data_IF_521810185849
#
_entry.id   IF_521810185849
#
_cell.length_a   1.000
_cell.length_b   1.000
_cell.length_c   1.000
_cell.angle_alpha   90.00
_cell.angle_beta   90.00
_cell.angle_gamma   90.00
#
_symmetry.space_group_name_H-M   'P 1'
#
loop_
_entity.id
_entity.type
_entity.pdbx_description
1 polymer ?
#
# COMPACT_ATOMS: atom_id res chain seq x y z
N UNK A 1 24.80 37.27 -48.73
CA UNK A 1 24.52 36.99 -46.87
C UNK A 1 23.72 35.67 -47.29
N UNK A 2 23.81 34.54 -46.90
CA UNK A 2 23.08 33.31 -47.46
C UNK A 2 22.16 33.14 -46.52
N UNK A 3 20.75 32.32 -47.13
CA UNK A 3 19.83 31.75 -45.71
C UNK A 3 20.24 30.69 -44.85
N UNK A 4 22.26 30.19 -44.87
CA UNK A 4 22.23 28.86 -44.42
C UNK A 4 22.52 29.39 -42.84
N UNK A 5 22.62 30.41 -42.50
CA UNK A 5 22.63 30.51 -40.81
C UNK A 5 20.83 30.53 -40.26
N UNK A 6 20.52 31.26 -41.09
CA UNK A 6 18.52 31.32 -40.83
C UNK A 6 18.18 29.78 -40.67
N UNK A 7 18.52 28.60 -41.57
CA UNK A 7 18.09 27.55 -41.41
C UNK A 7 18.65 26.76 -40.12
N UNK A 8 20.19 27.04 -39.95
CA UNK A 8 20.88 26.17 -38.94
C UNK A 8 20.60 26.76 -37.73
N UNK A 9 19.97 28.17 -37.17
CA UNK A 9 19.26 28.68 -36.04
C UNK A 9 17.91 27.67 -35.72
N UNK A 10 17.11 27.95 -36.73
CA UNK A 10 15.60 27.46 -36.90
C UNK A 10 15.80 25.97 -36.25
N UNK A 11 16.68 24.99 -36.79
CA UNK A 11 17.33 23.55 -36.88
C UNK A 11 17.50 23.66 -34.86
N UNK A 12 18.19 24.32 -34.25
CA UNK A 12 18.95 24.47 -33.25
C UNK A 12 17.58 24.93 -32.23
N UNK A 13 17.10 25.70 -32.15
CA UNK A 13 15.42 26.20 -32.11
C UNK A 13 14.43 24.80 -31.68
N UNK A 14 14.28 24.42 -32.85
CA UNK A 14 13.30 23.03 -32.93
C UNK A 14 13.77 21.73 -31.50
N UNK A 15 15.16 21.42 -32.08
CA UNK A 15 16.24 20.58 -31.33
C UNK A 15 15.90 20.90 -29.50
N UNK A 16 15.92 22.26 -29.33
CA UNK A 16 16.09 22.48 -28.11
C UNK A 16 14.33 22.64 -27.47
N UNK A 17 13.39 22.84 -28.05
CA UNK A 17 12.07 22.36 -27.93
C UNK A 17 11.75 21.18 -27.56
N UNK A 18 12.08 20.36 -28.36
CA UNK A 18 11.55 19.00 -28.05
C UNK A 18 12.16 18.29 -27.06
N UNK A 19 14.01 18.58 -26.55
CA UNK A 19 14.38 18.18 -25.49
C UNK A 19 13.64 18.96 -24.64
N UNK A 20 13.09 19.76 -24.01
CA UNK A 20 12.67 20.51 -22.69
C UNK A 20 11.23 20.00 -22.58
N UNK A 21 10.61 19.34 -23.90
CA UNK A 21 9.26 18.61 -24.12
C UNK A 21 9.40 17.17 -23.37
N UNK A 22 10.09 16.07 -23.92
CA UNK A 22 10.68 15.14 -23.59
C UNK A 22 11.00 15.10 -21.92
N UNK A 23 11.81 16.34 -21.17
CA UNK A 23 12.02 16.12 -20.47
C UNK A 23 10.40 16.35 -19.07
N UNK A 24 9.61 17.38 -20.06
CA UNK A 24 8.62 17.47 -18.73
C UNK A 24 7.62 16.41 -18.78
N UNK A 25 7.72 15.67 -20.06
CA UNK A 25 6.58 14.58 -20.11
C UNK A 25 7.15 13.11 -19.48
N UNK A 26 7.80 13.53 -18.65
CA UNK A 26 8.55 12.14 -17.59
C UNK A 26 7.88 11.99 -16.23
N UNK A 27 6.51 11.95 -16.52
CA UNK A 27 5.00 11.85 -15.53
C UNK A 27 5.67 9.99 -14.82
N UNK A 28 6.01 10.05 -13.96
CA UNK A 28 5.70 8.46 -13.29
C UNK A 28 4.20 8.27 -13.74
N UNK A 29 3.80 7.25 -14.17
CA UNK A 29 1.85 6.56 -14.13
C UNK A 29 2.27 6.07 -12.34
N UNK A 30 1.33 7.24 -12.30
CA UNK A 30 0.84 7.06 -11.07
C UNK A 30 -0.68 6.08 -10.92
N UNK A 31 -0.39 5.15 -10.92
CA UNK A 31 -1.51 3.65 -11.44
C UNK A 31 -2.47 3.58 -9.59
N UNK A 32 -3.40 4.16 -9.87
CA UNK A 32 -4.32 4.48 -9.36
C UNK A 32 -5.33 2.64 -9.15
N UNK A 33 -4.74 2.08 -8.14
CA UNK A 33 -4.72 1.01 -8.19
C UNK A 33 -5.91 0.55 -7.08
N UNK A 34 -7.15 1.29 -7.70
CA UNK A 34 -8.41 0.38 -6.90
C UNK A 34 -8.67 -0.61 -6.87
N UNK A 35 -7.68 -1.56 -6.26
CA UNK A 35 -7.56 -3.20 -7.03
C UNK A 35 -8.79 -3.49 -6.82
N UNK A 36 -10.25 -4.66 -7.17
CA UNK A 36 -11.09 -5.31 -6.89
C UNK A 36 -10.93 -6.02 -5.43
N UNK A 37 -9.67 -6.36 -5.34
CA UNK A 37 -9.25 -7.55 -4.35
C UNK A 37 -8.58 -7.05 -3.02
N UNK A 38 -8.28 -5.48 -3.34
CA UNK A 38 -7.62 -5.08 -2.18
C UNK A 38 -8.57 -5.47 -0.55
N UNK A 39 -10.19 -4.90 -0.49
CA UNK A 39 -10.59 -5.57 0.42
C UNK A 39 -10.47 -6.70 0.60
N UNK A 40 -10.34 -7.84 -0.46
CA UNK A 40 -10.24 -9.20 0.18
C UNK A 40 -8.96 -9.63 0.44
N UNK A 41 -8.29 -9.36 -0.04
CA UNK A 41 -6.46 -9.08 1.03
C UNK A 41 -6.45 -8.12 2.07
N UNK A 42 -7.11 -7.49 2.83
CA UNK A 42 -7.11 -6.78 3.70
C UNK A 42 -7.67 -7.89 4.40
N UNK A 43 -9.19 -8.74 4.21
CA UNK A 43 -9.91 -9.88 4.83
C UNK A 43 -9.10 -10.81 5.08
N UNK A 44 -8.38 -11.46 4.03
CA UNK A 44 -7.33 -12.84 3.94
C UNK A 44 -6.08 -12.21 5.66
N UNK A 45 -5.64 -11.04 4.87
CA UNK A 45 -4.76 -10.76 6.30
C UNK A 45 -4.92 -10.40 7.78
N UNK A 46 -6.17 -10.02 7.52
CA UNK A 46 -6.65 -10.08 9.36
C UNK A 46 -7.10 -11.47 9.82
N UNK A 47 -7.90 -12.13 8.88
CA UNK A 47 -7.91 -13.90 9.27
C UNK A 47 -6.82 -14.60 9.19
N UNK A 48 -5.57 -14.31 9.21
CA UNK A 48 -3.93 -14.93 9.50
C UNK A 48 -4.17 -14.78 10.37
N UNK A 49 -3.98 -13.18 10.89
CA UNK A 49 -3.49 -13.02 12.37
C UNK A 49 -4.45 -13.39 13.19
N UNK A 50 -5.96 -13.39 13.04
CA UNK A 50 -6.75 -14.10 14.15
C UNK A 50 -6.63 -15.35 14.25
N UNK A 51 -6.19 -16.30 13.36
CA UNK A 51 -6.12 -17.92 13.11
C UNK A 51 -4.47 -17.65 14.02
N UNK A 52 -3.35 -16.89 13.85
CA UNK A 52 -2.03 -17.23 14.73
C UNK A 52 -2.20 -16.34 15.92
N UNK A 53 -2.80 -15.53 15.87
CA UNK A 53 -2.69 -14.75 17.62
C UNK A 53 -2.92 -15.63 18.75
N UNK A 54 -2.26 -15.98 19.79
CA UNK A 54 -3.10 -16.22 21.09
C UNK A 54 -4.29 -16.03 21.95
N UNK A 55 -4.66 -14.71 21.89
CA UNK A 55 -5.93 -13.95 22.51
C UNK A 55 -7.08 -14.87 22.15
N UNK A 56 -8.44 -14.69 22.80
CA UNK A 56 -9.26 -15.22 22.81
C UNK A 56 -10.28 -14.30 22.01
N UNK A 57 -9.96 -13.19 21.75
CA UNK A 57 -10.64 -12.05 20.99
C UNK A 57 -10.04 -12.11 19.92
N UNK A 58 -11.48 -11.30 18.87
CA UNK A 58 -10.67 -11.27 17.44
C UNK A 58 -9.99 -9.70 17.76
N UNK A 59 -9.31 -9.54 16.72
CA UNK A 59 -8.54 -8.42 16.45
C UNK A 59 -9.26 -7.61 15.21
N UNK A 60 -9.47 -6.37 15.12
CA UNK A 60 -9.87 -5.26 13.95
C UNK A 60 -9.61 -4.68 13.47
N UNK A 61 -9.96 -4.52 11.75
CA UNK A 61 -9.02 -3.26 11.48
C UNK A 61 -9.44 -1.87 12.01
N UNK A 62 -8.57 -0.98 12.33
CA UNK A 62 -8.93 0.33 12.53
C UNK A 62 -8.67 1.57 11.24
N UNK A 63 -7.78 1.06 10.42
CA UNK A 63 -7.61 2.20 9.51
C UNK A 63 -6.78 1.04 8.58
N UNK A 64 -6.60 1.14 7.34
CA UNK A 64 -5.49 0.31 6.12
C UNK A 64 -5.43 1.23 4.93
N UNK A 65 -4.25 1.40 4.38
CA UNK A 65 -3.49 1.69 3.32
C UNK A 65 -3.06 0.64 2.12
N UNK A 66 -3.35 0.71 0.99
CA UNK A 66 -2.58 0.31 -0.15
C UNK A 66 -0.90 1.04 0.26
N UNK A 67 0.04 0.35 0.28
CA UNK A 67 1.29 0.81 -0.13
C UNK A 67 2.45 0.51 -1.20
N UNK A 68 1.84 -0.11 -2.01
CA UNK A 68 2.26 -0.79 -3.33
C UNK A 68 1.77 -2.35 -4.04
N UNK A 69 1.72 -1.96 -5.12
CA UNK A 69 2.15 -2.97 -5.55
C UNK A 69 3.13 -3.26 -6.48
N UNK A 70 3.88 -4.80 -6.71
CA UNK A 70 4.65 -5.38 -7.35
C UNK A 70 4.02 -6.19 -8.08
N UNK A 71 4.22 -6.05 -9.75
CA UNK A 71 3.59 -6.64 -10.59
C UNK A 71 4.73 -7.87 -10.90
N UNK A 72 4.55 -8.92 -11.01
CA UNK A 72 5.30 -10.06 -11.71
C UNK A 72 5.07 -10.23 -12.79
N UNK A 73 3.55 -10.15 -13.32
CA UNK A 73 3.05 -10.91 -14.92
C UNK A 73 1.74 -10.10 -14.48
N UNK A 74 1.00 -10.14 -15.98
CA UNK A 74 -0.35 -9.53 -15.91
C UNK A 74 -1.69 -10.25 -14.94
N UNK A 75 -1.57 -11.53 -14.95
CA UNK A 75 -2.14 -11.91 -13.71
C UNK A 75 -1.62 -12.65 -12.38
N UNK A 76 -0.35 -12.30 -12.56
CA UNK A 76 0.42 -12.58 -10.93
C UNK A 76 0.92 -11.21 -10.28
N UNK A 77 0.99 -11.04 -9.15
CA UNK A 77 1.24 -9.59 -8.46
C UNK A 77 1.37 -9.57 -7.05
N UNK A 78 2.42 -9.12 -6.19
CA UNK A 78 1.86 -8.74 -4.87
C UNK A 78 1.07 -7.57 -4.62
N UNK A 79 0.15 -7.21 -3.21
CA UNK A 79 -0.14 -6.32 -2.94
C UNK A 79 0.27 -6.14 -1.62
N UNK A 80 0.85 -4.87 -1.33
CA UNK A 80 1.44 -4.40 -0.19
C UNK A 80 0.86 -3.50 1.11
N UNK A 81 0.06 -4.01 1.85
CA UNK A 81 -0.96 -3.46 2.83
C UNK A 81 -0.52 -2.84 4.65
N UNK A 82 -0.75 -1.76 4.61
CA UNK A 82 -0.51 -1.03 6.13
C UNK A 82 -1.16 -1.12 6.71
N UNK A 83 -1.58 -1.34 7.92
CA UNK A 83 -3.35 -1.53 8.54
C UNK A 83 -2.37 -1.67 9.71
N UNK A 84 -3.60 -1.03 10.71
CA UNK A 84 -3.05 -0.89 12.26
C UNK A 84 -4.60 -1.89 12.86
N UNK A 85 -4.38 -2.80 13.98
CA UNK A 85 -5.44 -3.45 14.35
C UNK A 85 -5.70 -3.07 15.86
N UNK A 86 -6.58 -3.56 16.68
CA UNK A 86 -7.12 -3.40 17.99
C UNK A 86 -7.98 -4.60 18.22
N UNK A 87 -7.51 -5.51 19.22
CA UNK A 87 -8.11 -6.00 19.90
C UNK A 87 -9.69 -5.75 20.65
N UNK A 88 -10.86 -6.46 19.73
CA UNK A 88 -12.21 -6.39 20.09
C UNK A 88 -12.66 -7.29 21.13
N UNK A 89 -14.20 -6.98 21.55
CA UNK A 89 -15.07 -7.82 22.44
C UNK A 89 -15.46 -8.94 22.01
N UNK A 90 -15.68 -9.14 20.54
CA UNK A 90 -15.30 -10.83 20.14
C UNK A 90 -14.77 -11.88 20.34
N UNK A 91 -15.24 -12.99 20.61
CA UNK A 91 -14.43 -13.63 21.41
C UNK A 91 -13.95 -14.63 20.03
N UNK A 92 -13.25 -15.53 19.48
CA UNK A 92 -12.84 -16.19 18.08
C UNK A 92 -13.85 -17.49 18.07
N UNK A 93 -13.81 -18.08 19.08
CA UNK A 93 -15.18 -19.28 19.06
C UNK A 93 -16.37 -18.50 18.62
N UNK A 94 -16.86 -17.03 18.59
CA UNK A 94 -18.34 -16.93 18.90
C UNK A 94 -18.47 -17.44 16.80
N UNK A 95 -17.54 -17.04 16.12
CA UNK A 95 -17.75 -17.22 14.27
C UNK A 95 -18.06 -16.01 13.81
N UNK A 96 -17.81 -14.73 14.58
CA UNK A 96 -18.77 -13.37 14.15
C UNK A 96 -17.55 -12.92 13.14
N UNK A 97 -17.92 -12.08 12.35
CA UNK A 97 -17.29 -11.24 11.47
C UNK A 97 -16.29 -10.30 12.16
N UNK A 98 -14.69 -10.40 12.27
CA UNK A 98 -14.22 -9.34 12.97
C UNK A 98 -14.71 -7.67 12.75
N UNK A 99 -14.78 -7.60 11.37
CA UNK A 99 -15.48 -6.09 11.07
C UNK A 99 -16.98 -5.58 11.29
N UNK A 100 -17.72 -6.42 12.06
CA UNK A 100 -19.07 -6.03 12.73
C UNK A 100 -18.31 -5.96 14.16
N UNK A 101 -17.61 -5.99 14.32
CA UNK A 101 -17.28 -6.45 16.35
C UNK A 101 -16.96 -4.66 16.82
N UNK A 102 -17.58 -4.70 17.85
CA UNK A 102 -16.54 -3.30 18.67
C UNK A 102 -15.43 -3.70 19.23
N UNK A 103 -14.52 -2.41 18.67
CA UNK A 103 -13.11 -2.42 19.45
C UNK A 103 -13.04 -2.95 21.51
N UNK A 104 -12.26 -3.12 22.05
CA UNK A 104 -12.66 -2.99 23.61
C UNK A 104 -11.92 -1.74 23.73
N UNK A 105 -12.84 -0.77 25.02
CA UNK A 105 -12.52 0.12 25.50
C UNK A 105 -11.41 0.32 26.62
N UNK A 106 -10.34 0.63 26.72
CA UNK A 106 -9.38 0.87 28.25
C UNK A 106 -7.94 0.95 27.97
N UNK A 107 -7.76 1.53 28.74
CA UNK A 107 -5.76 2.36 28.79
C UNK A 107 -5.13 0.93 28.39
N UNK A 108 -5.64 -0.02 28.55
CA UNK A 108 -4.40 -1.24 27.91
C UNK A 108 -4.63 -1.93 26.74
N UNK A 109 -5.55 -1.10 26.33
CA UNK A 109 -5.64 -1.71 25.10
C UNK A 109 -5.38 -1.04 23.48
N UNK A 110 -3.75 -1.98 23.29
CA UNK A 110 -2.91 -1.56 22.23
C UNK A 110 -3.20 -1.14 21.42
N UNK A 111 -3.00 -0.21 20.30
CA UNK A 111 -2.92 -0.32 18.71
C UNK A 111 -1.59 -0.97 17.99
N UNK A 112 -1.43 -2.26 16.79
CA UNK A 112 -0.16 -2.60 16.47
C UNK A 112 -0.90 -2.29 15.28
N UNK A 113 0.53 -1.97 14.61
CA UNK A 113 0.61 -2.10 13.07
C UNK A 113 1.31 -2.99 12.40
N UNK A 114 0.45 -3.11 11.69
CA UNK A 114 0.90 -4.37 10.77
C UNK A 114 1.32 -3.85 9.16
N UNK A 115 2.46 -4.92 8.79
CA UNK A 115 2.54 -4.85 7.19
C UNK A 115 2.31 -5.77 6.89
N UNK A 116 1.28 -6.26 5.42
CA UNK A 116 0.79 -7.67 4.57
C UNK A 116 1.63 -7.15 3.45
N UNK A 117 1.98 -8.60 2.84
CA UNK A 117 2.43 -8.75 1.68
C UNK A 117 1.48 -10.33 1.19
N UNK A 118 0.41 -9.42 0.07
CA UNK A 118 -0.67 -10.72 -0.19
C UNK A 118 -0.35 -11.21 -1.66
N UNK A 119 0.27 -12.04 -2.07
CA UNK A 119 0.29 -12.54 -3.13
C UNK A 119 -1.20 -12.98 -3.61
N UNK A 120 -1.28 -12.42 -5.31
CA UNK A 120 -2.13 -12.94 -6.06
C UNK A 120 -1.49 -13.49 -7.36
N UNK A 121 -2.43 -14.63 -7.84
CA UNK A 121 -2.59 -15.40 -8.97
C UNK A 121 -3.60 -15.77 -9.68
N UNK A 122 -4.13 -14.99 -10.81
CA UNK A 122 -5.00 -15.48 -11.76
C UNK A 122 -6.24 -14.61 -10.97
N UNK A 123 -6.31 -13.59 -10.20
CA UNK A 123 -7.13 -12.66 -9.22
C UNK A 123 -7.73 -13.38 -7.88
N UNK A 124 -7.00 -14.64 -7.93
CA UNK A 124 -6.88 -15.24 -6.21
C UNK A 124 -5.69 -14.99 -5.64
N UNK A 125 -5.95 -15.07 -4.12
CA UNK A 125 -5.03 -15.22 -3.43
C UNK A 125 -4.12 -16.47 -2.92
N UNK A 126 -2.78 -16.25 -3.07
CA UNK A 126 -1.89 -17.99 -3.50
C UNK A 126 -1.46 -17.79 -2.10
N UNK A 127 -0.88 -16.46 -1.45
CA UNK A 127 -0.46 -16.79 -0.33
C UNK A 127 -0.35 -15.22 0.50
N UNK A 128 -0.43 -15.25 1.81
CA UNK A 128 -0.30 -13.93 2.70
C UNK A 128 0.35 -14.12 3.81
N UNK A 129 1.31 -12.79 4.18
CA UNK A 129 2.51 -13.22 4.84
C UNK A 129 2.03 -11.66 5.35
N UNK A 130 2.13 -11.86 6.84
CA UNK A 130 1.88 -10.93 7.34
C UNK A 130 2.89 -10.33 8.81
N UNK A 131 3.10 -8.99 8.90
CA UNK A 131 4.11 -9.12 9.97
C UNK A 131 3.45 -7.84 11.55
N UNK A 132 3.49 -7.84 12.11
CA UNK A 132 2.60 -6.99 13.09
C UNK A 132 3.93 -6.77 13.98
N UNK A 133 3.64 -5.28 14.44
CA UNK A 133 4.40 -4.66 15.85
C UNK A 133 3.56 -4.23 16.48
N UNK A 134 3.90 -4.17 18.12
CA UNK A 134 3.54 -3.76 18.84
C UNK A 134 3.48 -1.97 18.86
N UNK A 135 2.55 -1.12 18.64
CA UNK A 135 2.81 0.21 18.73
C UNK A 135 3.41 0.85 19.63
N UNK A 136 5.20 0.96 19.37
CA UNK A 136 5.69 2.44 20.38
C UNK A 136 5.80 3.22 19.38
N UNK A 137 5.51 4.59 19.83
CA UNK A 137 5.60 5.47 19.06
C UNK A 137 6.91 6.06 18.22
N UNK A 138 7.31 5.03 17.70
CA UNK A 138 8.59 5.46 16.95
C UNK A 138 8.49 6.72 16.03
N UNK A 139 8.93 7.56 16.80
CA UNK A 139 8.56 8.80 16.13
C UNK A 139 9.70 8.99 14.46
N UNK A 140 8.95 9.02 13.25
CA UNK A 140 9.56 9.05 12.37
C UNK A 140 10.09 10.30 12.10
N UNK A 141 11.32 10.70 12.33
CA UNK A 141 11.36 12.18 11.88
C UNK A 141 11.74 12.35 10.48
N UNK A 142 11.10 13.11 9.99
CA UNK A 142 10.95 13.90 8.44
C UNK A 142 12.29 14.52 8.24
N UNK A 143 13.62 14.14 7.92
CA UNK A 143 14.78 14.98 7.82
C UNK A 143 13.79 15.37 6.06
N UNK A 144 13.45 16.76 5.98
CA UNK A 144 13.81 17.00 4.78
C UNK A 144 15.29 17.71 4.37
N UNK A 145 15.92 17.00 2.94
CA UNK A 145 16.77 17.52 2.57
C UNK A 145 16.50 18.23 1.29
N UNK A 146 16.41 19.63 1.64
CA UNK A 146 15.83 20.65 0.38
C UNK A 146 17.20 21.34 -0.17
N UNK A 147 17.36 20.61 -1.69
CA UNK A 147 18.29 20.92 -2.61
C UNK A 147 18.10 21.84 -3.29
#
# INVERSE_FOLDING_TARGET
>A
KGPEGFQSHTMRILIFVLALDVFLCSGFPVYDYELPITEEALNASIARINAQSWGNNLYGVVRSHVTGVDMWNRDAYQLKLQFSIRETVCRKASGRDPFTCDFKIGPFVATAFCRSVVEVSNELISNVLVQCHRGTFSSESMSSEEV
#
